data_IF_754805250812
#
_entry.id   IF_754805250812
#
_cell.length_a   1.000
_cell.length_b   1.000
_cell.length_c   1.000
_cell.angle_alpha   90.00
_cell.angle_beta   90.00
_cell.angle_gamma   90.00
#
_symmetry.space_group_name_H-M   'P 1'
#
loop_
_entity.id
_entity.type
_entity.pdbx_description
1 polymer ?
#
# COMPACT_ATOMS: atom_id res chain seq x y z
N UNK A 1 11.86 9.08 -78.37
CA UNK A 1 11.81 7.76 -77.53
C UNK A 1 11.95 7.86 -76.40
N UNK A 2 10.86 7.17 -75.65
CA UNK A 2 10.34 7.86 -74.59
C UNK A 2 10.52 6.35 -73.41
N UNK A 3 11.13 6.49 -72.72
CA UNK A 3 11.16 5.15 -71.34
C UNK A 3 10.27 5.21 -70.64
N UNK A 4 8.97 4.38 -70.69
CA UNK A 4 8.21 3.77 -69.62
C UNK A 4 8.71 3.63 -68.82
N UNK A 5 9.11 4.28 -67.16
CA UNK A 5 9.18 3.87 -66.26
C UNK A 5 7.81 3.03 -65.17
N UNK A 6 7.52 1.63 -65.38
CA UNK A 6 6.63 1.14 -64.70
C UNK A 6 6.98 1.05 -63.09
N UNK A 7 6.21 1.77 -62.34
CA UNK A 7 6.22 1.50 -60.87
C UNK A 7 5.88 0.29 -60.68
N UNK A 8 6.20 -0.69 -59.90
CA UNK A 8 5.79 -1.67 -59.19
C UNK A 8 6.14 -1.39 -57.68
N UNK A 9 4.56 -0.85 -57.06
CA UNK A 9 4.38 -0.90 -55.67
C UNK A 9 4.55 -1.82 -55.12
N UNK A 10 5.56 -2.19 -54.12
CA UNK A 10 5.56 -3.28 -53.05
C UNK A 10 4.89 -3.43 -51.70
N UNK A 11 3.46 -3.80 -51.97
CA UNK A 11 3.10 -4.16 -50.72
C UNK A 11 3.46 -4.80 -49.84
N UNK A 12 4.45 -4.52 -48.89
CA UNK A 12 4.87 -5.21 -48.14
C UNK A 12 3.90 -5.52 -46.45
N UNK A 13 2.97 -6.79 -46.88
CA UNK A 13 2.22 -6.92 -45.67
C UNK A 13 3.23 -7.50 -44.69
N UNK A 14 2.98 -6.32 -43.61
CA UNK A 14 3.27 -6.88 -42.08
C UNK A 14 2.25 -7.71 -41.62
N UNK A 15 2.52 -8.80 -41.86
CA UNK A 15 1.66 -9.65 -40.07
C UNK A 15 2.32 -9.69 -39.58
N UNK A 16 1.92 -8.78 -38.13
CA UNK A 16 2.07 -8.87 -36.79
C UNK A 16 1.96 -10.23 -36.51
N UNK A 17 2.97 -11.24 -36.31
CA UNK A 17 3.01 -11.96 -35.23
C UNK A 17 2.31 -11.35 -34.52
N UNK A 18 1.18 -11.73 -33.61
CA UNK A 18 0.83 -11.88 -32.18
C UNK A 18 1.33 -12.77 -31.49
N UNK A 19 2.58 -12.70 -30.91
CA UNK A 19 3.25 -13.87 -29.94
C UNK A 19 2.06 -13.57 -29.02
N UNK A 20 1.18 -14.92 -29.14
CA UNK A 20 0.38 -15.37 -27.88
C UNK A 20 0.88 -15.53 -26.84
N UNK A 21 0.90 -14.76 -25.90
CA UNK A 21 1.71 -15.56 -24.68
C UNK A 21 1.04 -16.73 -23.76
N UNK A 22 1.52 -17.58 -23.11
CA UNK A 22 0.85 -18.68 -23.24
C UNK A 22 -0.04 -18.19 -21.49
N UNK A 23 -1.41 -19.27 -21.62
CA UNK A 23 -2.38 -18.10 -20.96
C UNK A 23 -2.26 -19.51 -19.32
N UNK A 24 -2.21 -19.01 -17.85
CA UNK A 24 -2.17 -19.97 -16.92
C UNK A 24 -3.87 -19.89 -16.57
N UNK A 25 -4.55 -20.90 -16.44
CA UNK A 25 -5.60 -21.27 -15.74
C UNK A 25 -5.79 -21.95 -14.08
N UNK A 26 -6.06 -21.15 -13.49
CA UNK A 26 -6.24 -21.67 -12.20
C UNK A 26 -8.12 -22.20 -12.22
N UNK A 27 -7.73 -23.63 -11.72
CA UNK A 27 -9.54 -24.04 -12.15
C UNK A 27 -9.64 -24.37 -10.20
N UNK A 28 -11.02 -24.53 -10.42
CA UNK A 28 -11.64 -25.18 -9.35
C UNK A 28 -11.14 -24.45 -7.53
N UNK A 29 -10.98 -23.19 -7.58
CA UNK A 29 -10.94 -22.57 -6.48
C UNK A 29 -12.19 -21.87 -5.71
N UNK A 30 -11.52 -21.71 -4.43
CA UNK A 30 -13.02 -20.50 -3.55
C UNK A 30 -12.39 -19.73 -3.78
N UNK A 31 -12.81 -18.72 -4.75
CA UNK A 31 -12.48 -17.28 -4.87
C UNK A 31 -12.93 -16.50 -3.56
N UNK A 32 -12.23 -15.55 -3.82
CA UNK A 32 -12.53 -14.19 -2.40
C UNK A 32 -12.08 -13.30 -3.44
N UNK A 33 -12.97 -12.80 -4.59
CA UNK A 33 -12.53 -11.74 -5.04
C UNK A 33 -11.84 -9.88 -5.10
N UNK A 34 -12.34 -9.85 -3.82
CA UNK A 34 -11.97 -8.47 -2.67
C UNK A 34 -12.74 -7.80 -3.18
N UNK A 35 -14.44 -7.86 -4.49
CA UNK A 35 -15.40 -7.33 -4.32
C UNK A 35 -16.52 -7.69 -3.55
N UNK A 36 -17.02 -8.99 -4.20
CA UNK A 36 -18.00 -9.74 -3.18
C UNK A 36 -17.48 -9.60 -1.41
N UNK A 37 -18.54 -10.05 -0.50
CA UNK A 37 -18.66 -10.02 0.50
C UNK A 37 -18.46 -11.74 1.01
N UNK A 38 -18.86 -12.17 0.13
CA UNK A 38 -18.79 -14.18 0.02
C UNK A 38 -17.84 -14.69 -1.28
N UNK A 39 -17.40 -15.67 -1.19
CA UNK A 39 -16.62 -16.44 -2.02
C UNK A 39 -17.37 -17.39 -2.68
N UNK A 40 -17.51 -17.72 -3.96
CA UNK A 40 -17.47 -18.38 -4.65
C UNK A 40 -16.30 -19.55 -5.48
N UNK A 41 -17.05 -20.40 -5.86
CA UNK A 41 -16.18 -21.53 -6.46
C UNK A 41 -15.95 -21.36 -8.14
N UNK A 42 -14.47 -21.07 -8.66
CA UNK A 42 -14.70 -21.36 -9.72
C UNK A 42 -12.81 -20.78 -10.43
N UNK A 43 -13.22 -20.60 -11.79
CA UNK A 43 -12.03 -21.01 -12.56
C UNK A 43 -11.74 -19.01 -12.99
N UNK A 44 -10.09 -18.98 -13.23
CA UNK A 44 -10.02 -17.65 -12.85
C UNK A 44 -8.61 -18.04 -14.17
N UNK A 45 -8.71 -17.24 -15.40
CA UNK A 45 -7.76 -17.50 -16.93
C UNK A 45 -6.66 -16.20 -16.36
N UNK A 46 -5.34 -16.52 -16.78
CA UNK A 46 -4.51 -15.47 -16.50
C UNK A 46 -3.81 -15.14 -17.84
N UNK A 47 -3.60 -14.17 -18.48
CA UNK A 47 -3.00 -13.94 -20.28
C UNK A 47 -2.14 -12.68 -20.17
N UNK A 48 -1.28 -12.60 -20.59
CA UNK A 48 -0.39 -11.35 -20.88
C UNK A 48 -0.23 -10.30 -19.77
N UNK A 49 0.16 -10.89 -18.49
CA UNK A 49 0.09 -10.44 -16.86
C UNK A 49 -1.17 -10.02 -16.52
N UNK A 50 -2.56 -10.54 -16.74
CA UNK A 50 -3.91 -9.65 -16.76
C UNK A 50 -4.81 -11.01 -16.76
N UNK A 51 -5.89 -10.85 -15.85
CA UNK A 51 -6.93 -11.67 -15.73
C UNK A 51 -7.67 -11.50 -16.95
N UNK A 52 -8.17 -12.43 -17.67
CA UNK A 52 -8.93 -12.14 -18.92
C UNK A 52 -10.21 -13.03 -18.88
N UNK A 53 -10.18 -13.91 -18.00
CA UNK A 53 -11.47 -14.46 -17.46
C UNK A 53 -12.29 -14.89 -15.96
N UNK A 54 -12.97 -14.81 -15.50
CA UNK A 54 -13.20 -15.17 -13.93
C UNK A 54 -14.95 -15.65 -14.28
N UNK A 55 -14.87 -17.44 -14.25
CA UNK A 55 -16.45 -18.08 -14.11
C UNK A 55 -16.24 -19.16 -13.59
N UNK A 56 -17.54 -19.47 -13.27
CA UNK A 56 -17.68 -21.03 -12.85
C UNK A 56 -17.57 -21.89 -13.91
N UNK A 57 -18.24 -21.44 -15.02
CA UNK A 57 -17.78 -22.84 -16.55
C UNK A 57 -16.15 -23.64 -16.24
N UNK A 58 -16.96 -24.52 -16.88
CA UNK A 58 -15.72 -24.99 -17.45
C UNK A 58 -14.61 -24.12 -18.51
N UNK A 59 -13.54 -23.54 -18.80
CA UNK A 59 -13.24 -23.40 -19.76
C UNK A 59 -11.13 -23.98 -19.50
N UNK A 60 -10.39 -23.78 -20.75
CA UNK A 60 -9.06 -23.80 -21.15
C UNK A 60 -8.11 -22.99 -21.02
N UNK A 61 -6.94 -23.47 -20.34
CA UNK A 61 -6.36 -22.43 -20.69
C UNK A 61 -4.66 -23.79 -21.21
N UNK A 62 -3.45 -23.11 -21.31
CA UNK A 62 -2.44 -23.52 -21.85
C UNK A 62 -1.78 -24.11 -20.40
N UNK A 63 -1.42 -23.81 -19.12
CA UNK A 63 -1.03 -24.27 -18.15
C UNK A 63 -2.35 -24.39 -17.22
N UNK A 64 -2.09 -25.62 -16.51
CA UNK A 64 -3.18 -25.53 -15.78
C UNK A 64 -2.87 -25.96 -14.41
N UNK A 65 -3.22 -25.44 -13.59
CA UNK A 65 -3.03 -25.43 -12.03
C UNK A 65 -4.69 -26.01 -11.14
N UNK A 66 -4.72 -26.66 -10.86
CA UNK A 66 -5.98 -26.97 -10.10
C UNK A 66 -5.69 -27.02 -8.93
N UNK A 67 -6.26 -25.58 -7.70
CA UNK A 67 -6.39 -25.27 -6.94
C UNK A 67 -7.32 -26.41 -5.80
N UNK A 68 -8.26 -27.50 -5.88
CA UNK A 68 -8.52 -28.24 -5.26
C UNK A 68 -9.58 -27.48 -4.30
N UNK A 69 -9.93 -26.67 -4.58
CA UNK A 69 -11.27 -25.85 -3.82
C UNK A 69 -10.26 -25.09 -2.76
N UNK A 70 -8.85 -24.68 -2.92
CA UNK A 70 -8.56 -23.91 -1.71
C UNK A 70 -8.38 -22.45 -2.50
N UNK A 71 -8.51 -22.23 -1.01
CA UNK A 71 -9.02 -20.26 -1.28
C UNK A 71 -7.80 -19.65 -1.88
N UNK A 72 -8.78 -18.60 -2.93
CA UNK A 72 -7.69 -17.68 -3.70
C UNK A 72 -8.13 -16.33 -3.05
N UNK A 73 -7.10 -15.78 -3.24
CA UNK A 73 -7.37 -14.28 -2.78
C UNK A 73 -6.53 -13.23 -4.19
N UNK A 74 -6.80 -12.16 -4.21
CA UNK A 74 -6.16 -10.92 -4.29
C UNK A 74 -4.37 -11.10 -3.60
N UNK A 75 -3.69 -10.46 -4.53
CA UNK A 75 -2.40 -10.06 -3.93
C UNK A 75 -2.82 -8.88 -2.50
N UNK A 76 -1.98 -9.11 -1.50
CA UNK A 76 -2.17 -8.50 -0.33
C UNK A 76 -1.85 -7.16 -0.39
N UNK A 77 -2.17 -5.75 -0.11
CA UNK A 77 -1.22 -4.79 -0.21
C UNK A 77 -1.07 -4.40 1.63
N UNK A 78 0.42 -4.03 1.28
CA UNK A 78 0.63 -3.79 2.77
C UNK A 78 0.48 -2.18 3.04
N UNK A 79 -0.31 -1.12 3.66
CA UNK A 79 -0.20 0.31 3.82
C UNK A 79 0.45 1.11 4.50
N UNK A 80 1.24 0.76 5.84
CA UNK A 80 2.39 1.26 6.31
C UNK A 80 3.78 -0.02 6.33
N UNK A 81 4.73 0.50 5.71
CA UNK A 81 6.09 -0.25 5.47
C UNK A 81 6.63 0.50 5.47
N UNK A 82 8.07 0.57 5.73
CA UNK A 82 9.36 0.43 5.52
C UNK A 82 10.39 -0.37 4.76
N UNK A 83 9.51 -1.18 3.75
CA UNK A 83 10.13 -1.76 2.85
C UNK A 83 10.56 -1.53 2.14
N UNK A 84 12.07 -1.78 1.70
CA UNK A 84 13.17 -1.35 0.54
C UNK A 84 13.68 -0.07 1.14
N UNK A 85 13.69 0.73 2.02
CA UNK A 85 13.74 1.43 2.73
C UNK A 85 14.69 1.62 3.73
N UNK A 86 14.06 1.06 4.79
CA UNK A 86 15.02 0.33 6.02
C UNK A 86 15.03 -1.55 6.10
N UNK A 87 16.16 -1.56 6.37
CA UNK A 87 16.99 -3.10 6.53
C UNK A 87 16.72 -3.51 7.58
N UNK A 88 17.30 -2.62 9.01
CA UNK A 88 17.44 -2.94 10.22
C UNK A 88 17.20 -1.19 11.18
N UNK A 89 15.58 -1.65 11.79
CA UNK A 89 15.33 -0.64 12.27
C UNK A 89 16.13 0.23 13.73
N UNK A 90 16.78 -0.50 13.76
CA UNK A 90 18.17 0.09 14.90
C UNK A 90 19.23 0.40 14.51
N UNK A 91 19.37 -0.04 13.28
CA UNK A 91 21.01 0.70 12.72
C UNK A 91 20.52 1.60 11.56
N UNK A 92 21.07 3.00 11.92
CA UNK A 92 21.07 4.35 11.51
C UNK A 92 21.27 3.97 9.34
N UNK A 93 22.50 3.72 9.82
CA UNK A 93 23.15 3.28 8.09
C UNK A 93 22.89 2.68 7.47
N UNK A 94 21.33 1.90 7.78
CA UNK A 94 20.44 0.97 7.30
C UNK A 94 18.54 1.86 6.59
N UNK A 95 18.84 3.06 7.09
CA UNK A 95 17.72 3.67 7.52
C UNK A 95 17.82 4.86 5.96
N UNK A 96 16.82 4.69 5.12
CA UNK A 96 16.79 6.05 3.94
C UNK A 96 15.17 6.85 4.49
N UNK A 97 14.53 6.24 5.25
CA UNK A 97 13.31 6.87 5.76
C UNK A 97 13.23 8.34 6.28
N UNK A 98 14.17 8.91 6.80
CA UNK A 98 13.81 10.60 6.90
C UNK A 98 14.98 11.47 6.29
N UNK A 99 14.38 13.09 6.46
CA UNK A 99 15.37 13.84 6.23
C UNK A 99 15.16 15.24 6.86
N UNK A 100 16.42 16.09 7.26
CA UNK A 100 16.33 16.83 7.85
C UNK A 100 16.24 18.42 6.80
N UNK A 101 16.51 18.36 5.76
CA UNK A 101 16.92 19.52 5.01
C UNK A 101 15.54 18.83 4.32
N UNK A 102 14.98 18.64 3.48
CA UNK A 102 13.29 18.66 3.20
C UNK A 102 12.73 18.82 3.93
N UNK A 103 11.67 19.79 4.59
CA UNK A 103 10.67 19.29 5.55
C UNK A 103 9.43 18.68 5.47
N UNK A 104 8.53 19.20 4.01
CA UNK A 104 7.76 18.40 3.40
C UNK A 104 7.81 17.85 1.97
N UNK A 105 8.86 18.40 1.34
CA UNK A 105 8.73 17.85 0.12
C UNK A 105 9.69 16.77 -0.34
N UNK A 106 10.28 15.42 0.30
CA UNK A 106 11.13 14.58 1.19
C UNK A 106 10.13 13.40 0.82
N UNK A 107 10.94 13.03 -0.91
CA UNK A 107 10.39 11.36 -1.51
C UNK A 107 11.08 10.66 -0.76
N UNK A 108 10.62 9.54 -0.60
CA UNK A 108 11.69 7.90 -0.47
C UNK A 108 11.32 7.20 -1.74
N UNK A 109 10.96 7.51 -2.92
CA UNK A 109 10.98 7.05 -4.37
C UNK A 109 12.15 6.33 -4.52
N UNK A 110 13.44 7.55 -4.76
CA UNK A 110 14.55 6.70 -5.01
C UNK A 110 15.49 6.24 -4.47
N UNK A 111 15.42 6.29 -3.25
CA UNK A 111 15.71 5.28 -2.17
C UNK A 111 15.54 3.86 -1.99
N UNK A 112 14.18 3.53 -2.28
CA UNK A 112 13.41 1.85 -2.67
C UNK A 112 14.77 1.34 -3.00
N UNK A 113 15.32 0.11 -2.55
CA UNK A 113 16.20 -1.04 -2.79
C UNK A 113 15.41 -2.29 -3.03
N UNK A 114 14.69 -2.23 -4.14
CA UNK A 114 14.15 -3.90 -4.56
C UNK A 114 14.86 -5.56 -4.03
N UNK A 115 16.24 -5.57 -3.74
CA UNK A 115 16.66 -6.21 -3.24
C UNK A 115 16.82 -6.39 -2.22
N UNK A 116 15.70 -5.37 -1.04
CA UNK A 116 15.88 -5.85 0.55
C UNK A 116 15.61 -6.81 1.21
N UNK A 117 16.02 -7.39 1.95
CA UNK A 117 16.04 -9.13 2.56
C UNK A 117 14.90 -9.25 3.13
N UNK A 118 13.96 -7.83 3.23
CA UNK A 118 12.70 -7.80 3.83
C UNK A 118 11.46 -8.41 3.01
N UNK A 119 11.65 -8.22 1.61
CA UNK A 119 10.67 -8.03 0.02
C UNK A 119 10.36 -9.29 0.63
N UNK A 120 11.56 -10.40 0.34
CA UNK A 120 11.18 -11.94 0.40
C UNK A 120 10.89 -12.55 1.38
N UNK A 121 10.50 -12.06 2.58
CA UNK A 121 10.10 -12.67 3.40
C UNK A 121 8.37 -12.19 3.57
N UNK A 122 8.46 -10.92 3.22
CA UNK A 122 6.71 -10.78 3.34
C UNK A 122 6.14 -10.79 1.79
N UNK A 123 7.12 -10.85 0.99
CA UNK A 123 6.17 -11.46 -0.48
C UNK A 123 5.67 -12.82 -0.20
N UNK A 124 6.82 -14.01 0.68
CA UNK A 124 6.15 -15.38 0.98
C UNK A 124 5.55 -15.51 1.52
N UNK A 125 4.58 -14.56 2.31
CA UNK A 125 3.07 -14.36 2.85
C UNK A 125 2.13 -13.67 2.56
N UNK A 126 2.27 -13.28 1.39
CA UNK A 126 1.18 -12.77 0.38
C UNK A 126 1.10 -11.29 0.27
N UNK A 127 2.17 -10.94 0.64
CA UNK A 127 2.29 -9.07 0.25
C UNK A 127 3.14 -9.00 -1.23
N UNK A 128 2.32 -8.37 -2.26
CA UNK A 128 2.38 -8.46 -3.96
C UNK A 128 3.07 -6.51 -3.55
N UNK A 129 2.40 -5.65 -2.91
CA UNK A 129 2.71 -4.55 -3.32
C UNK A 129 2.56 -4.17 -1.81
N UNK A 130 3.52 -2.81 -1.75
CA UNK A 130 3.44 -2.07 -0.32
C UNK A 130 2.85 -0.72 -0.37
N UNK A 131 2.35 0.29 0.33
CA UNK A 131 2.38 1.65 0.41
C UNK A 131 3.64 1.99 1.09
N UNK A 132 4.85 2.26 0.75
CA UNK A 132 5.83 2.52 1.85
C UNK A 132 6.04 4.01 2.15
N UNK A 133 6.20 4.25 3.58
CA UNK A 133 5.95 5.22 3.96
C UNK A 133 7.35 6.01 4.95
N UNK A 134 7.64 7.02 4.36
CA UNK A 134 9.11 8.08 5.68
C UNK A 134 8.47 8.16 6.86
N UNK A 135 9.57 8.22 7.50
CA UNK A 135 9.22 8.39 8.87
C UNK A 135 9.14 10.32 8.90
N UNK A 136 8.58 10.44 10.61
CA UNK A 136 8.32 11.83 10.18
C UNK A 136 9.14 12.53 9.70
N UNK A 137 8.84 14.03 9.39
CA UNK A 137 10.04 14.97 9.40
C UNK A 137 9.70 15.89 10.13
N UNK A 138 10.49 16.94 10.35
CA UNK A 138 10.55 17.81 11.46
C UNK A 138 8.89 18.92 11.24
N UNK A 139 8.35 18.94 10.22
CA UNK A 139 6.99 19.06 9.82
C UNK A 139 5.95 18.22 10.57
N UNK A 140 4.54 18.95 10.98
CA UNK A 140 3.75 18.11 11.27
C UNK A 140 2.90 17.31 9.94
N UNK A 141 2.50 18.03 8.94
CA UNK A 141 2.77 17.06 7.46
C UNK A 141 4.01 17.35 6.84
N UNK A 142 4.25 16.35 6.18
CA UNK A 142 5.55 16.10 5.28
C UNK A 142 5.94 14.69 5.19
N UNK A 143 6.79 14.74 4.04
CA UNK A 143 7.23 13.17 3.39
C UNK A 143 6.61 12.94 2.71
N UNK A 144 6.85 12.37 1.43
CA UNK A 144 6.17 11.82 0.59
C UNK A 144 6.61 10.06 0.55
N UNK A 145 5.35 9.15 0.35
CA UNK A 145 5.45 7.94 0.28
C UNK A 145 5.17 7.62 -1.04
N UNK A 146 5.74 6.12 -1.54
CA UNK A 146 5.23 5.60 -2.65
C UNK A 146 4.55 4.52 -2.76
N UNK A 147 4.09 3.97 -3.74
CA UNK A 147 3.41 2.61 -3.86
C UNK A 147 4.41 1.78 -4.87
N UNK A 148 4.74 0.37 -4.17
CA UNK A 148 6.06 -0.78 -4.81
C UNK A 148 4.81 -1.84 -4.90
N UNK A 149 5.24 -2.15 -6.29
CA UNK A 149 5.31 -3.65 -7.10
C UNK A 149 5.83 -4.68 -6.62
N UNK A 150 6.22 -5.69 -5.40
CA UNK A 150 7.35 -6.72 -5.21
C UNK A 150 7.59 -7.86 -5.60
N UNK A 151 7.67 -7.54 -7.42
CA UNK A 151 8.22 -8.63 -7.91
C UNK A 151 9.47 -9.55 -7.80
N UNK A 152 10.25 -8.57 -6.96
CA UNK A 152 11.62 -9.32 -7.00
C UNK A 152 12.50 -8.88 -8.39
N UNK A 153 11.66 -7.96 -9.26
CA UNK A 153 13.01 -7.06 -10.31
C UNK A 153 14.01 -6.27 -9.83
N UNK A 154 15.09 -5.98 -10.28
CA UNK A 154 15.78 -5.13 -9.90
C UNK A 154 15.12 -3.45 -10.45
N UNK A 155 14.10 -3.85 -11.74
CA UNK A 155 13.75 -2.58 -11.85
C UNK A 155 12.65 -2.19 -11.48
N UNK A 156 12.52 -1.26 -10.27
CA UNK A 156 11.44 -0.60 -9.87
C UNK A 156 10.43 -0.35 -10.84
N UNK A 157 9.45 -0.98 -9.96
CA UNK A 157 7.82 -1.19 -10.36
C UNK A 157 7.14 -0.09 -9.27
N UNK A 158 6.28 0.24 -9.72
CA UNK A 158 5.63 1.72 -8.79
C UNK A 158 4.97 2.99 -9.09
N UNK A 159 4.79 3.67 -8.15
CA UNK A 159 3.91 5.46 -8.48
C UNK A 159 4.67 5.99 -7.11
N UNK A 160 5.65 6.84 -8.05
CA UNK A 160 6.11 7.93 -6.90
C UNK A 160 5.50 8.90 -6.43
N UNK A 161 5.33 9.05 -4.65
CA UNK A 161 5.07 10.00 -4.11
C UNK A 161 3.00 10.19 -4.16
N UNK A 162 2.71 8.78 -4.01
CA UNK A 162 1.46 8.02 -3.42
C UNK A 162 0.62 9.50 -2.71
N UNK A 163 1.36 9.68 -1.94
CA UNK A 163 0.73 10.22 -0.47
C UNK A 163 1.87 11.00 0.06
N UNK A 164 1.14 11.64 1.10
CA UNK A 164 1.65 12.74 2.29
C UNK A 164 1.75 12.09 3.47
N UNK A 165 2.69 11.95 4.04
CA UNK A 165 2.28 11.77 6.02
C UNK A 165 2.05 12.55 6.82
N UNK A 166 1.53 12.58 7.78
CA UNK A 166 1.35 13.91 8.95
C UNK A 166 0.83 13.15 10.09
N UNK A 167 0.80 14.37 11.17
CA UNK A 167 0.67 13.95 12.52
C UNK A 167 0.16 14.64 13.31
N UNK A 168 -1.08 14.40 14.49
CA UNK A 168 -1.36 15.25 15.47
C UNK A 168 -1.77 14.46 16.92
N UNK A 169 -1.18 14.80 17.96
CA UNK A 169 -1.05 14.49 19.01
C UNK A 169 0.24 13.49 19.04
N UNK A 170 0.25 12.24 20.10
CA UNK A 170 1.43 11.59 20.73
C UNK A 170 2.36 11.99 21.38
N UNK A 171 3.63 11.53 21.54
CA UNK A 171 4.71 12.06 22.37
C UNK A 171 5.48 13.33 21.00
N UNK A 172 5.12 13.15 20.08
CA UNK A 172 5.72 13.79 18.90
C UNK A 172 5.23 15.59 18.96
N UNK A 173 4.09 15.93 19.80
CA UNK A 173 3.82 17.31 19.93
C UNK A 173 3.97 18.04 21.07
N UNK A 174 4.58 19.01 21.03
CA UNK A 174 4.88 19.98 22.35
C UNK A 174 3.09 20.17 22.43
N UNK A 175 2.64 21.07 22.10
CA UNK A 175 0.93 21.32 21.59
C UNK A 175 -0.17 20.67 20.78
N UNK A 176 -1.14 20.46 20.87
CA UNK A 176 -1.89 19.96 19.77
C UNK A 176 -2.05 20.99 19.26
N UNK A 177 -2.41 22.06 20.25
CA UNK A 177 -3.24 23.67 19.05
C UNK A 177 -2.14 23.97 18.72
N UNK A 178 -0.56 24.28 18.92
CA UNK A 178 -0.11 24.49 18.29
C UNK A 178 -0.02 23.77 16.90
N UNK A 179 -0.05 22.25 17.19
CA UNK A 179 0.27 21.62 15.83
C UNK A 179 -0.88 21.64 15.01
N UNK A 180 -2.20 21.77 14.93
CA UNK A 180 -3.18 21.85 14.90
C UNK A 180 -3.11 23.41 13.71
N UNK A 181 -2.80 24.56 14.59
CA UNK A 181 -2.12 25.74 14.04
C UNK A 181 -1.70 25.21 12.56
N UNK A 182 -0.29 25.25 13.13
CA UNK A 182 0.75 24.77 12.17
C UNK A 182 0.10 24.29 11.00
N UNK A 183 -0.20 23.33 10.82
CA UNK A 183 -1.11 22.54 10.05
C UNK A 183 -2.33 23.54 9.29
N UNK A 184 -3.21 23.85 9.73
CA UNK A 184 -4.04 25.10 9.37
C UNK A 184 -3.11 26.16 8.30
N UNK A 185 -1.94 26.77 8.86
CA UNK A 185 -1.54 27.59 8.31
C UNK A 185 -0.65 27.37 7.16
N UNK A 186 -0.32 26.12 7.36
CA UNK A 186 0.16 25.22 5.96
C UNK A 186 -0.76 24.98 4.82
N UNK A 187 -1.75 24.20 5.26
CA UNK A 187 -2.90 23.98 4.37
C UNK A 187 -3.49 25.42 3.71
N UNK A 188 -3.54 26.82 4.64
CA UNK A 188 -4.04 28.17 4.14
C UNK A 188 -2.96 28.59 3.49
N UNK A 189 -2.12 28.45 3.34
CA UNK A 189 -0.59 28.80 2.63
C UNK A 189 -0.91 27.79 1.02
N UNK A 190 -0.84 26.67 1.15
CA UNK A 190 -1.08 25.77 0.00
C UNK A 190 -2.22 25.84 -0.86
N UNK A 191 -3.18 26.60 -0.12
CA UNK A 191 -4.80 26.71 -0.89
C UNK A 191 -4.39 28.15 -1.85
N UNK A 192 -3.38 29.02 -0.93
CA UNK A 192 -3.40 30.24 -1.87
C UNK A 192 -2.17 30.13 -3.25
N UNK A 193 -1.81 28.89 -3.47
CA UNK A 193 -0.76 28.67 -5.04
C UNK A 193 -1.75 28.31 -6.05
N UNK A 194 -1.01 28.80 -6.49
CA UNK A 194 -1.79 28.68 -8.34
C UNK A 194 -0.61 27.26 -9.31
N UNK A 195 -1.18 26.92 -9.85
CA UNK A 195 -0.18 26.05 -10.88
C UNK A 195 0.29 26.58 -11.51
N UNK A 196 0.49 28.16 -11.64
CA UNK A 196 0.93 28.69 -12.73
C UNK A 196 2.32 29.00 -11.70
N UNK A 197 2.21 29.42 -10.74
CA UNK A 197 3.67 30.04 -9.57
C UNK A 197 4.67 28.79 -9.34
N UNK A 198 4.09 27.30 -9.41
CA UNK A 198 5.00 26.52 -9.24
C UNK A 198 5.73 25.82 -10.27
N UNK A 199 5.48 26.41 -11.25
CA UNK A 199 6.50 26.17 -12.99
C UNK A 199 7.60 27.07 -12.54
N UNK A 200 7.65 28.35 -11.75
CA UNK A 200 8.57 29.23 -11.93
C UNK A 200 9.38 29.24 -10.47
N UNK A 201 10.97 29.03 -10.56
CA UNK A 201 11.79 28.97 -9.46
C UNK A 201 11.85 30.43 -8.94
N UNK A 202 11.74 31.50 -9.61
CA UNK A 202 11.46 32.91 -9.03
C UNK A 202 10.28 33.02 -7.94
N UNK A 203 8.93 32.80 -8.91
CA UNK A 203 7.64 32.51 -8.14
C UNK A 203 7.02 32.21 -6.81
N UNK A 204 8.08 30.70 -7.06
CA UNK A 204 8.11 30.16 -6.10
C UNK A 204 8.90 30.59 -4.67
N UNK A 205 10.23 31.36 -5.05
CA UNK A 205 10.78 31.90 -3.80
C UNK A 205 10.04 33.64 -3.73
N UNK A 206 9.27 34.51 -4.20
CA UNK A 206 8.16 35.46 -4.00
C UNK A 206 7.56 35.16 -2.68
N UNK A 207 7.08 33.63 -3.46
CA UNK A 207 5.66 33.06 -2.17
C UNK A 207 6.29 32.72 -1.26
N UNK A 208 7.64 32.05 -1.05
CA UNK A 208 8.17 31.99 0.28
C UNK A 208 8.50 33.15 1.23
N UNK A 209 9.32 34.12 0.47
CA UNK A 209 8.91 35.74 1.50
C UNK A 209 8.36 36.06 1.30
N UNK A 210 6.96 36.30 0.67
CA UNK A 210 5.49 36.75 0.95
C UNK A 210 4.76 35.82 2.49
N UNK A 211 5.29 34.57 2.19
CA UNK A 211 4.58 33.64 3.26
C UNK A 211 5.46 34.02 5.01
N UNK A 212 4.39 33.86 5.99
CA UNK A 212 5.40 33.96 6.97
C UNK A 212 5.39 32.52 7.68
N UNK A 213 4.17 31.56 7.23
CA UNK A 213 4.55 30.39 7.91
C UNK A 213 5.91 29.57 6.89
N UNK A 214 5.44 29.82 5.68
CA UNK A 214 6.76 29.60 4.71
C UNK A 214 8.08 29.82 4.94
N UNK A 215 8.27 31.34 5.46
CA UNK A 215 9.37 32.01 5.74
C UNK A 215 9.84 31.04 7.69
N UNK A 216 9.08 31.20 8.63
CA UNK A 216 9.13 30.81 9.68
C UNK A 216 9.29 29.12 9.86
N UNK A 217 8.96 28.49 8.78
CA UNK A 217 9.80 27.23 8.74
C UNK A 217 10.65 26.79 7.65
N UNK A 218 11.15 28.24 6.79
CA UNK A 218 12.63 27.58 6.09
C UNK A 218 11.95 26.77 5.03
N UNK A 219 11.01 26.97 4.47
CA UNK A 219 10.68 25.91 3.04
C UNK A 219 11.30 26.17 1.82
N UNK A 220 12.09 24.81 1.52
CA UNK A 220 12.26 25.09 0.29
C UNK A 220 11.22 24.89 -0.90
N UNK A 221 11.27 25.26 -1.84
CA UNK A 221 10.92 24.96 -3.28
C UNK A 221 10.41 24.09 -3.77
N UNK A 222 10.77 22.91 -3.24
CA UNK A 222 10.17 20.93 -3.36
C UNK A 222 9.36 21.24 -2.22
N UNK A 223 8.91 21.70 -0.95
CA UNK A 223 8.50 21.84 0.09
C UNK A 223 7.00 22.07 -0.59
N UNK A 224 7.40 23.48 -1.10
CA UNK A 224 5.86 24.05 -1.81
C UNK A 224 4.91 23.37 -2.88
N UNK A 225 5.89 23.04 -3.88
CA UNK A 225 5.80 22.12 -5.12
C UNK A 225 4.67 20.69 -3.87
N UNK A 226 5.35 20.23 -3.06
CA UNK A 226 4.43 19.18 -2.74
C UNK A 226 2.93 19.42 -1.79
N UNK A 227 3.49 20.97 -1.01
CA UNK A 227 2.10 21.29 -0.41
C UNK A 227 1.25 21.53 -1.89
N UNK A 228 1.81 22.73 -2.54
CA UNK A 228 0.45 22.82 -4.20
C UNK A 228 -0.18 21.38 -4.29
N UNK A 229 0.80 20.77 -4.75
CA UNK A 229 -0.20 19.06 -5.18
C UNK A 229 -0.92 18.46 -3.86
N UNK A 230 -0.79 18.52 -2.64
CA UNK A 230 -2.30 18.43 -1.57
C UNK A 230 -3.19 18.36 -1.99
N UNK A 231 -3.24 20.13 -1.99
CA UNK A 231 -4.29 20.53 -2.73
C UNK A 231 -5.12 20.76 -4.02
N UNK A 232 -4.26 20.69 -5.12
CA UNK A 232 -4.90 20.67 -6.41
C UNK A 232 -4.77 19.55 -6.85
N UNK A 233 -3.96 18.65 -6.61
CA UNK A 233 -3.93 17.39 -7.35
C UNK A 233 -4.44 16.33 -6.39
N UNK A 234 -5.23 16.40 -5.75
CA UNK A 234 -5.91 16.00 -4.08
C UNK A 234 -5.18 14.79 -3.75
N UNK A 235 -3.73 15.20 -3.53
CA UNK A 235 -3.18 14.03 -3.23
C UNK A 235 -3.26 13.44 -1.66
N UNK A 236 -3.73 12.01 -1.68
CA UNK A 236 -3.74 11.44 -0.32
C UNK A 236 -2.87 12.34 0.50
N UNK A 237 -3.68 12.25 2.06
CA UNK A 237 -2.85 13.07 3.09
C UNK A 237 -3.12 11.80 4.49
N UNK A 238 -2.09 11.25 4.69
CA UNK A 238 -2.41 10.18 5.87
C UNK A 238 -1.84 11.38 7.27
N UNK A 239 -2.84 11.15 8.06
CA UNK A 239 -2.37 11.38 9.23
C UNK A 239 -2.82 10.76 10.75
N UNK A 240 -1.30 10.37 11.44
CA UNK A 240 -1.12 9.60 12.99
C UNK A 240 -2.10 10.13 13.31
N UNK A 241 -3.37 9.92 14.05
CA UNK A 241 -3.35 10.20 15.27
C UNK A 241 -5.02 9.44 15.83
N UNK A 242 -4.82 9.35 17.37
CA UNK A 242 -6.03 8.23 17.81
C UNK A 242 -7.07 8.54 18.67
N UNK A 243 -6.47 10.31 19.31
CA UNK A 243 -7.81 10.52 20.22
C UNK A 243 -9.59 11.20 19.41
N UNK A 244 -10.69 11.14 19.94
CA UNK A 244 -11.74 10.97 19.12
C UNK A 244 -12.02 12.91 19.10
N UNK A 245 -11.47 13.56 20.32
CA UNK A 245 -11.52 15.21 19.54
C UNK A 245 -10.38 15.54 18.49
N UNK A 246 -9.35 14.82 18.52
CA UNK A 246 -8.19 15.35 17.11
C UNK A 246 -8.92 14.90 16.07
N UNK A 247 -9.40 13.61 15.45
CA UNK A 247 -10.69 13.32 15.11
C UNK A 247 -11.65 14.07 14.44
N UNK A 248 -12.03 14.84 15.09
CA UNK A 248 -13.19 15.69 14.81
C UNK A 248 -12.40 16.73 14.17
N UNK A 249 -11.02 17.66 15.06
CA UNK A 249 -10.64 18.55 14.28
C UNK A 249 -10.06 18.18 12.89
N UNK A 250 -9.19 17.45 12.75
CA UNK A 250 -9.12 16.65 11.37
C UNK A 250 -10.14 16.65 10.13
N UNK A 251 -11.43 16.00 10.73
CA UNK A 251 -12.73 15.70 10.12
C UNK A 251 -13.16 17.88 9.41
N UNK A 252 -12.68 18.34 10.24
CA UNK A 252 -12.78 20.01 10.18
C UNK A 252 -12.13 20.41 9.25
N UNK A 253 -10.63 20.05 9.46
CA UNK A 253 -9.63 20.45 8.46
C UNK A 253 -10.17 19.99 6.85
N UNK A 254 -10.59 19.00 6.60
CA UNK A 254 -10.55 18.23 5.52
C UNK A 254 -12.27 19.00 4.93
N UNK A 255 -12.89 18.75 5.27
CA UNK A 255 -14.00 20.10 5.26
C UNK A 255 -13.67 21.36 4.37
N UNK A 256 -12.81 22.04 5.44
CA UNK A 256 -12.39 23.20 5.16
C UNK A 256 -11.23 23.61 3.73
N UNK A 257 -10.65 21.99 3.79
CA UNK A 257 -9.54 22.27 2.39
C UNK A 257 -10.00 21.42 1.37
N UNK A 258 -11.37 20.88 1.41
CA UNK A 258 -11.55 19.53 0.63
C UNK A 258 -10.05 18.17 0.53
N UNK A 259 -9.82 18.48 1.55
CA UNK A 259 -8.89 17.13 1.61
C UNK A 259 -8.92 15.98 1.24
N UNK A 260 -8.01 15.44 0.60
CA UNK A 260 -8.17 13.91 0.21
C UNK A 260 -7.50 13.17 1.80
N UNK A 261 -8.19 13.10 3.24
CA UNK A 261 -7.96 12.38 4.14
C UNK A 261 -7.91 10.82 4.82
N UNK A 262 -6.73 10.69 4.95
CA UNK A 262 -6.80 9.19 5.58
C UNK A 262 -6.09 9.64 7.08
N UNK A 263 -7.30 8.34 7.70
CA UNK A 263 -6.57 8.92 9.53
C UNK A 263 -5.84 7.31 10.20
N UNK A 264 -5.00 7.29 10.36
CA UNK A 264 -3.99 5.97 10.84
C UNK A 264 -3.98 5.86 12.19
N UNK A 265 -4.39 4.98 12.56
CA UNK A 265 -4.48 4.42 14.11
C UNK A 265 -5.64 4.43 15.00
N UNK A 266 -6.38 6.02 14.78
CA UNK A 266 -7.78 6.03 15.16
C UNK A 266 -8.51 5.20 16.10
N UNK A 267 -7.78 4.71 17.47
CA UNK A 267 -8.14 3.73 17.97
C UNK A 267 -9.22 4.43 19.09
N UNK A 268 -9.72 6.04 19.30
CA UNK A 268 -10.78 6.09 19.61
C UNK A 268 -12.14 6.48 18.40
N UNK A 269 -11.92 6.06 17.65
CA UNK A 269 -13.07 6.63 16.12
C UNK A 269 -14.11 5.85 16.38
N UNK A 270 -14.50 4.91 16.98
CA UNK A 270 -15.67 4.87 17.39
C UNK A 270 -16.56 5.39 18.61
N UNK A 271 -16.01 6.38 19.16
CA UNK A 271 -16.68 7.39 19.79
C UNK A 271 -17.66 8.40 18.71
N UNK A 272 -16.85 8.86 17.86
CA UNK A 272 -16.91 9.77 16.55
C UNK A 272 -17.22 9.49 15.29
N UNK A 273 -17.68 7.64 15.68
CA UNK A 273 -17.83 6.96 13.87
C UNK A 273 -18.80 7.54 13.00
N UNK A 274 -19.98 8.11 13.72
CA UNK A 274 -21.23 8.97 12.42
C UNK A 274 -20.24 10.43 11.62
N UNK A 275 -19.39 10.96 12.51
CA UNK A 275 -18.31 12.11 11.98
C UNK A 275 -17.76 11.15 10.87
N UNK A 276 -16.71 10.47 10.94
CA UNK A 276 -15.94 9.62 10.08
C UNK A 276 -16.71 9.26 8.96
N UNK A 277 -17.85 8.78 9.34
CA UNK A 277 -18.93 8.22 8.14
C UNK A 277 -19.48 9.08 7.08
N UNK A 278 -19.79 10.58 8.04
CA UNK A 278 -20.35 11.70 7.33
C UNK A 278 -19.33 11.87 6.54
N UNK A 279 -18.46 12.06 6.99
CA UNK A 279 -16.98 12.71 6.10
C UNK A 279 -16.37 11.91 5.15
N UNK A 280 -16.82 11.31 4.86
CA UNK A 280 -16.34 9.73 4.06
C UNK A 280 -14.59 9.11 4.03
N UNK A 281 -14.20 9.58 5.83
CA UNK A 281 -12.68 9.19 5.68
C UNK A 281 -12.32 8.02 5.89
N UNK A 282 -11.50 7.32 5.40
CA UNK A 282 -10.91 6.03 5.42
C UNK A 282 -10.34 6.03 6.62
N UNK A 283 -9.70 5.00 7.14
CA UNK A 283 -9.13 4.53 8.53
C UNK A 283 -8.29 3.52 8.69
N UNK A 284 -6.81 3.66 8.47
CA UNK A 284 -5.93 3.00 8.78
C UNK A 284 -5.62 2.09 10.05
N UNK A 285 -6.21 0.97 10.83
CA UNK A 285 -6.26 0.78 11.91
C UNK A 285 -5.31 -0.95 12.29
N UNK A 286 -4.71 -0.85 13.34
CA UNK A 286 -4.23 -2.26 13.52
C UNK A 286 -5.06 -3.26 14.72
N UNK A 287 -5.81 -4.25 13.79
CA UNK A 287 -6.86 -4.66 15.18
C UNK A 287 -6.57 -5.64 16.24
N UNK A 288 -4.87 -5.68 16.47
CA UNK A 288 -4.20 -6.11 17.14
C UNK A 288 -4.24 -5.27 18.44
N UNK A 289 -4.17 -3.98 18.30
CA UNK A 289 -3.54 -2.33 19.18
C UNK A 289 -5.37 -2.44 20.17
N UNK A 290 -5.63 -3.58 20.92
CA UNK A 290 -7.23 -3.03 21.70
C UNK A 290 -7.33 -2.73 23.08
N UNK A 291 -5.94 -2.21 23.26
CA UNK A 291 -5.34 -1.81 24.52
C UNK A 291 -4.73 -0.55 24.90
N UNK A 292 -5.48 0.24 26.23
CA UNK A 292 -4.84 1.29 25.43
C UNK A 292 -3.25 1.77 25.73
N UNK A 293 -2.43 1.79 25.02
CA UNK A 293 -0.75 2.22 24.95
C UNK A 293 -0.38 3.55 25.48
N UNK A 294 -1.84 4.29 25.40
CA UNK A 294 -1.29 5.84 25.94
C UNK A 294 -2.69 6.20 25.99
N UNK A 295 -2.97 7.77 26.25
CA UNK A 295 -4.13 8.57 26.97
C UNK A 295 -4.65 9.15 25.84
N UNK A 296 -4.02 8.85 24.89
CA UNK A 296 -5.22 8.92 23.41
C UNK A 296 -5.55 7.94 22.98
N UNK A 297 -5.76 6.80 23.10
CA UNK A 297 -6.15 5.50 23.14
C UNK A 297 -6.98 5.03 24.44
N UNK A 298 -7.66 5.51 24.76
CA UNK A 298 -8.27 5.27 26.36
C UNK A 298 -9.53 4.08 26.14
N UNK A 299 -10.02 4.74 24.55
CA UNK A 299 -11.57 3.98 24.23
C UNK A 299 -10.92 2.85 22.90
N UNK A 300 -9.78 2.38 23.09
CA UNK A 300 -9.11 0.91 22.80
C UNK A 300 -10.07 0.28 22.53
N UNK A 301 -10.60 -0.73 21.73
CA UNK A 301 -11.33 -1.97 21.97
C UNK A 301 -11.11 -3.02 20.62
N UNK A 302 -11.35 -4.05 20.95
CA UNK A 302 -11.00 -5.17 20.05
C UNK A 302 -12.02 -5.24 19.02
N UNK A 303 -13.47 -4.70 19.80
CA UNK A 303 -14.60 -4.79 18.28
C UNK A 303 -14.72 -3.75 17.14
N UNK A 304 -13.84 -2.76 17.03
CA UNK A 304 -13.33 -1.52 16.50
C UNK A 304 -13.85 -1.91 15.18
N UNK A 305 -12.90 -3.16 14.46
CA UNK A 305 -13.06 -2.98 12.96
C UNK A 305 -14.29 -3.37 12.89
N UNK A 306 -14.99 -4.13 13.56
CA UNK A 306 -16.45 -4.62 12.96
C UNK A 306 -17.27 -3.46 13.32
N UNK A 307 -17.50 -2.13 14.54
CA UNK A 307 -18.18 -1.14 14.75
C UNK A 307 -17.57 -0.41 13.45
N UNK A 308 -16.24 -0.42 12.81
CA UNK A 308 -16.22 0.58 11.58
C UNK A 308 -17.30 0.33 10.22
N UNK A 309 -16.83 -1.16 10.46
CA UNK A 309 -17.47 -1.92 9.36
C UNK A 309 -19.32 -1.56 9.14
N UNK A 310 -19.76 -1.97 10.85
CA UNK A 310 -21.05 -1.57 10.40
C UNK A 310 -21.56 -0.25 10.29
N UNK A 311 -21.14 0.55 10.37
CA UNK A 311 -20.93 2.00 9.69
C UNK A 311 -20.61 2.56 8.90
N UNK A 312 -20.39 0.98 7.35
CA UNK A 312 -20.12 1.76 6.89
C UNK A 312 -18.67 2.39 6.23
N UNK A 313 -17.20 2.41 7.04
CA UNK A 313 -16.61 3.02 7.02
C UNK A 313 -15.19 2.51 6.41
N UNK A 314 -14.61 2.82 5.79
CA UNK A 314 -13.88 1.85 4.57
C UNK A 314 -12.28 1.67 5.32
N UNK A 315 -11.83 0.69 5.67
CA UNK A 315 -11.02 0.31 6.57
C UNK A 315 -9.69 -0.41 6.48
N UNK A 316 -8.59 -0.04 6.52
CA UNK A 316 -7.35 -0.32 5.85
C UNK A 316 -6.54 -1.21 7.49
N UNK A 317 -6.26 -2.18 6.91
CA UNK A 317 -5.25 -2.72 8.38
C UNK A 317 -3.50 -2.50 8.12
N UNK A 318 -2.84 -2.02 8.80
CA UNK A 318 -1.37 -1.83 9.22
C UNK A 318 -0.89 -2.94 10.36
N UNK A 319 0.21 -3.13 10.73
CA UNK A 319 0.92 -3.95 11.61
C UNK A 319 1.91 -2.86 11.86
N UNK A 320 2.40 -3.53 13.35
CA UNK A 320 3.75 -2.70 13.61
C UNK A 320 5.07 -2.97 12.58
N UNK A 321 6.10 -1.62 12.75
CA UNK A 321 6.62 -1.64 12.00
C UNK A 321 7.86 -2.56 11.88
N UNK A 322 7.90 -3.94 12.70
CA UNK A 322 9.15 -4.46 12.49
C UNK A 322 9.46 -5.52 11.74
N UNK A 323 9.65 -5.13 10.35
CA UNK A 323 9.94 -5.83 9.36
C UNK A 323 8.72 -7.19 8.85
N UNK A 324 8.03 -7.28 9.95
CA UNK A 324 6.59 -8.41 10.11
C UNK A 324 5.30 -8.09 9.21
N UNK A 325 5.61 -7.01 8.51
CA UNK A 325 3.93 -6.63 7.53
C UNK A 325 3.36 -7.48 7.10
N UNK A 326 3.44 -8.62 7.00
CA UNK A 326 2.17 -9.84 6.49
C UNK A 326 2.00 -9.96 8.07
N UNK A 327 2.02 -9.74 9.13
CA UNK A 327 0.75 -9.56 10.26
C UNK A 327 -0.29 -9.36 9.79
N UNK A 328 -0.59 -8.50 8.97
CA UNK A 328 -1.82 -7.37 9.06
C UNK A 328 -2.68 -8.45 8.76
N UNK A 329 -2.23 -9.74 8.25
CA UNK A 329 -3.07 -10.97 7.91
C UNK A 329 -3.62 -11.58 9.47
N UNK A 330 -2.67 -11.89 10.31
CA UNK A 330 -2.95 -12.12 11.80
C UNK A 330 -4.02 -10.80 12.77
N UNK A 331 -3.85 -9.30 12.03
CA UNK A 331 -4.75 -8.48 12.29
C UNK A 331 -6.36 -8.62 11.53
N UNK A 332 -6.04 -9.09 10.68
CA UNK A 332 -7.06 -9.45 10.28
C UNK A 332 -8.28 -10.36 10.69
N UNK A 333 -7.22 -11.53 10.59
CA UNK A 333 -7.70 -12.48 11.50
C UNK A 333 -8.50 -12.37 13.08
N UNK A 334 -8.03 -11.54 14.12
CA UNK A 334 -8.03 -11.05 14.89
C UNK A 334 -9.49 -10.44 14.81
N UNK A 335 -9.48 -9.20 13.62
CA UNK A 335 -11.08 -8.42 13.59
C UNK A 335 -12.31 -9.31 13.88
N UNK A 336 -11.66 -10.52 12.66
CA UNK A 336 -13.35 -11.45 12.00
C UNK A 336 -13.52 -12.06 13.07
N UNK A 337 -12.55 -12.69 14.25
CA UNK A 337 -12.80 -13.44 15.09
C UNK A 337 -13.44 -12.58 16.45
N UNK A 338 -13.72 -11.20 15.94
CA UNK A 338 -14.25 -10.10 16.78
C UNK A 338 -15.64 -9.37 16.27
N UNK A 339 -15.66 -10.31 14.93
CA UNK A 339 -17.52 -9.95 14.51
C UNK A 339 -16.93 -9.30 13.28
N UNK A 340 -16.00 -8.94 12.92
CA UNK A 340 -15.92 -8.02 11.56
C UNK A 340 -16.72 -9.34 10.62
N UNK A 341 -16.75 -8.64 9.12
CA UNK A 341 -17.64 -9.61 8.33
C UNK A 341 -15.98 -10.22 7.08
N UNK A 342 -15.78 -11.91 7.28
CA UNK A 342 -14.37 -12.12 6.13
C UNK A 342 -14.35 -11.44 5.20
N UNK A 343 -15.61 -11.09 4.38
CA UNK A 343 -14.88 -10.41 3.14
C UNK A 343 -14.88 -9.05 3.35
N UNK A 344 -15.45 -8.38 4.39
CA UNK A 344 -14.86 -7.16 5.12
C UNK A 344 -13.30 -7.54 5.10
N UNK A 345 -13.08 -8.37 5.62
CA UNK A 345 -11.42 -8.12 6.28
C UNK A 345 -10.76 -8.67 4.57
N UNK A 346 -10.47 -9.25 3.91
CA UNK A 346 -10.21 -9.66 2.43
C UNK A 346 -10.04 -8.22 1.90
N UNK A 347 -11.43 -7.57 1.48
CA UNK A 347 -11.71 -6.34 1.16
C UNK A 347 -10.33 -5.04 2.00
N UNK A 348 -10.24 -5.11 3.21
CA UNK A 348 -9.37 -4.32 4.16
C UNK A 348 -7.86 -4.55 3.57
N UNK A 349 -7.47 -6.05 3.24
CA UNK A 349 -6.02 -6.24 2.84
C UNK A 349 -5.80 -5.61 0.97
N UNK A 350 -6.70 -5.85 0.49
CA UNK A 350 -6.70 -5.55 -1.01
C UNK A 350 -7.25 -4.14 -1.59
N UNK A 351 -8.79 -4.57 -2.03
CA UNK A 351 -9.49 -3.59 -2.60
C UNK A 351 -9.75 -2.33 -1.94
N UNK A 352 -9.79 -2.26 -0.82
CA UNK A 352 -9.61 -0.90 -0.10
C UNK A 352 -8.84 -0.04 -0.39
N UNK A 353 -7.51 -0.71 -0.11
CA UNK A 353 -6.39 -0.14 -0.08
C UNK A 353 -5.88 0.82 -1.46
N UNK A 354 -6.47 -0.61 -2.56
CA UNK A 354 -6.27 -0.46 -4.18
C UNK A 354 -7.25 1.08 -4.77
N UNK A 355 -8.82 0.89 -3.72
CA UNK A 355 -9.23 2.05 -4.07
C UNK A 355 -9.19 3.32 -3.75
N UNK A 356 -8.74 3.08 -2.09
CA UNK A 356 -8.17 4.89 -1.67
C UNK A 356 -6.72 5.09 -2.20
N UNK A 357 -5.82 4.34 -2.41
CA UNK A 357 -4.54 5.02 -2.91
C UNK A 357 -4.68 5.29 -4.74
N UNK A 358 -6.02 5.14 -5.13
CA UNK A 358 -6.03 5.03 -6.41
C UNK A 358 -4.89 4.01 -7.60
N UNK A 359 -4.71 2.79 -6.65
CA UNK A 359 -4.07 1.91 -7.17
C UNK A 359 -4.55 1.14 -8.80
N UNK A 360 -4.59 1.32 -9.87
CA UNK A 360 -5.67 1.52 -11.18
C UNK A 360 -5.07 -0.01 -11.26
N UNK A 361 -6.07 -0.88 -11.65
CA UNK A 361 -6.03 -2.61 -12.55
C UNK A 361 -5.53 -3.29 -11.17
N UNK A 362 -5.69 -3.19 -9.91
CA UNK A 362 -4.84 -4.24 -8.80
C UNK A 362 -6.26 -4.14 -7.71
N UNK A 363 -5.64 -5.08 -7.12
CA UNK A 363 -6.48 -5.22 -5.39
C UNK A 363 -7.55 -5.94 -5.46
N UNK A 364 -7.93 -6.48 -6.87
CA UNK A 364 -9.48 -7.41 -7.05
C UNK A 364 -8.83 -8.78 -7.89
N UNK A 365 -9.78 -9.35 -8.51
CA UNK A 365 -9.75 -10.68 -8.88
C UNK A 365 -10.90 -10.14 -9.80
N UNK A 366 -10.70 -9.20 -10.83
CA UNK A 366 -11.13 -8.81 -11.70
C UNK A 366 -10.89 -9.01 -13.26
N UNK A 367 -11.94 -9.05 -14.31
CA UNK A 367 -11.40 -9.02 -15.58
C UNK A 367 -10.67 -7.67 -16.23
N UNK A 368 -9.53 -7.98 -16.60
CA UNK A 368 -9.00 -6.61 -17.02
C UNK A 368 -7.74 -5.96 -15.76
N UNK A 369 -7.83 -6.62 -14.94
CA UNK A 369 -6.61 -6.18 -13.73
C UNK A 369 -5.45 -7.03 -13.75
N UNK A 370 -4.16 -6.77 -13.26
CA UNK A 370 -2.65 -7.31 -13.11
C UNK A 370 -3.66 -8.90 -12.53
N UNK A 371 -2.97 -9.98 -12.31
CA UNK A 371 -3.04 -11.05 -12.09
C UNK A 371 -1.92 -11.16 -11.28
N UNK A 372 -2.18 -10.43 -9.95
CA UNK A 372 -1.76 -10.08 -8.43
C UNK A 372 -2.58 -11.47 -7.68
N UNK A 373 -2.45 -12.72 -7.65
CA UNK A 373 -3.31 -13.80 -7.04
C UNK A 373 -2.33 -14.80 -6.36
N UNK A 374 -3.21 -15.33 -4.87
CA UNK A 374 -2.66 -16.06 -4.08
C UNK A 374 -3.58 -16.95 -3.99
N UNK A 375 -2.56 -18.54 -3.96
CA UNK A 375 -3.39 -19.58 -3.90
C UNK A 375 -2.99 -20.07 -2.13
N UNK A 376 -3.60 -19.95 -1.49
CA UNK A 376 -3.56 -20.59 -0.01
C UNK A 376 -3.32 -22.08 0.07
N UNK A 377 -2.88 -22.36 1.17
CA UNK A 377 -2.78 -23.61 1.73
C UNK A 377 -3.89 -24.19 2.26
N UNK A 378 -4.39 -23.25 3.39
CA UNK A 378 -5.54 -23.03 4.22
C UNK A 378 -5.97 -21.70 3.95
N UNK A 379 -6.80 -21.30 5.26
CA UNK A 379 -7.34 -19.95 5.76
C UNK A 379 -6.21 -19.00 5.55
N UNK A 380 -6.40 -17.94 4.56
CA UNK A 380 -5.23 -16.84 4.53
C UNK A 380 -5.28 -16.21 5.61
N UNK A 381 -6.14 -15.96 6.96
CA UNK A 381 -6.47 -15.19 8.39
C UNK A 381 -5.79 -16.00 9.18
N UNK A 382 -5.37 -17.26 9.22
CA UNK A 382 -4.63 -18.32 10.34
C UNK A 382 -3.19 -17.75 10.12
N UNK A 383 -2.69 -17.51 11.06
CA UNK A 383 -1.27 -17.67 11.23
C UNK A 383 -0.01 -18.43 10.32
N UNK A 384 -1.20 -19.69 10.78
CA UNK A 384 -0.50 -21.30 9.99
C UNK A 384 -0.53 -21.09 9.20
N UNK A 385 -1.37 -20.70 8.20
CA UNK A 385 -1.71 -20.83 6.82
C UNK A 385 -0.95 -19.53 6.28
N UNK A 386 -0.21 -20.60 4.66
CA UNK A 386 1.14 -20.07 3.90
C UNK A 386 0.74 -20.33 2.75
N UNK A 387 1.10 -19.19 1.50
CA UNK A 387 0.65 -18.93 0.71
C UNK A 387 1.67 -20.42 -0.42
N UNK A 388 0.97 -21.30 -1.30
CA UNK A 388 1.34 -21.77 -1.89
C UNK A 388 1.97 -21.63 -3.31
N UNK A 389 1.26 -20.89 -3.83
CA UNK A 389 1.59 -20.13 -5.23
C UNK A 389 1.34 -18.32 -4.85
N UNK A 390 1.96 -17.53 -5.63
CA UNK A 390 1.86 -16.20 -5.41
C UNK A 390 1.78 -15.52 -6.79
N UNK A 391 1.45 -14.89 -7.62
CA UNK A 391 1.20 -14.56 -8.72
C UNK A 391 1.56 -13.17 -8.45
N UNK A 392 2.40 -12.51 -9.23
CA UNK A 392 2.49 -10.49 -9.23
C UNK A 392 2.72 -10.73 -10.95
N UNK A 393 2.01 -9.54 -11.09
CA UNK A 393 1.57 -9.32 -13.02
C UNK A 393 1.76 -10.78 -13.82
N UNK A 394 0.64 -11.86 -13.14
CA UNK A 394 0.77 -13.46 -13.70
C UNK A 394 2.18 -14.12 -13.91
N UNK A 395 2.82 -13.24 -13.42
CA UNK A 395 4.36 -14.80 -13.10
C UNK A 395 4.48 -15.22 -11.75
N UNK A 396 4.57 -16.29 -11.85
CA UNK A 396 4.70 -17.03 -10.76
C UNK A 396 6.23 -16.87 -9.92
N UNK A 397 5.74 -16.24 -8.72
CA UNK A 397 6.68 -15.68 -7.69
C UNK A 397 7.56 -17.08 -7.07
N UNK A 398 8.82 -16.95 -7.22
CA UNK A 398 9.82 -17.49 -6.16
C UNK A 398 9.19 -17.31 -4.74
N UNK A 399 9.04 -18.54 -3.50
CA UNK A 399 9.04 -17.66 -2.22
C UNK A 399 9.98 -18.32 -1.81
N UNK A 400 11.49 -18.53 -1.17
CA UNK A 400 12.52 -18.67 -1.33
C UNK A 400 12.53 -17.42 -0.46
N UNK A 401 13.56 -17.56 0.96
CA UNK A 401 13.49 -16.14 1.87
C UNK A 401 14.93 -16.94 2.27
N UNK A 402 15.89 -15.51 2.65
CA UNK A 402 16.86 -15.72 3.37
C UNK A 402 16.69 -16.73 4.45
N UNK A 403 15.58 -17.19 5.58
CA UNK A 403 15.27 -17.86 6.28
C UNK A 403 15.02 -19.00 5.74
N UNK A 404 14.21 -19.83 5.00
CA UNK A 404 14.49 -20.76 4.17
C UNK A 404 15.30 -21.05 3.75
N UNK A 405 16.45 -20.51 2.86
CA UNK A 405 17.57 -20.99 2.71
C UNK A 405 18.47 -21.32 3.75
N UNK A 406 18.46 -20.54 5.29
CA UNK A 406 19.32 -21.16 6.25
C UNK A 406 18.76 -22.07 6.70
N UNK A 407 17.48 -22.14 6.79
CA UNK A 407 16.80 -23.59 7.47
C UNK A 407 17.23 -24.66 6.36
N UNK A 408 17.29 -24.88 4.92
CA UNK A 408 17.99 -25.91 4.13
C UNK A 408 19.57 -26.22 4.32
N UNK A 409 20.39 -25.06 4.94
CA UNK A 409 21.56 -25.10 4.98
C UNK A 409 22.03 -26.16 6.27
N UNK A 410 20.63 -25.68 7.11
CA UNK A 410 21.38 -26.41 8.24
C UNK A 410 20.75 -27.86 8.74
N UNK A 411 19.79 -27.66 7.66
CA UNK A 411 19.00 -29.53 8.28
C UNK A 411 19.53 -30.45 7.43
N UNK A 412 20.03 -29.87 6.09
CA UNK A 412 20.55 -30.98 5.13
C UNK A 412 22.00 -31.63 6.10
N UNK A 413 21.72 -32.72 6.42
CA UNK A 413 23.23 -33.14 6.65
C UNK A 413 24.30 -33.42 6.19
N UNK A 414 24.92 -32.54 6.98
CA UNK A 414 26.28 -32.56 6.01
C UNK A 414 26.95 -33.59 6.74
N UNK A 415 27.85 -34.49 6.01
CA UNK A 415 28.32 -35.40 6.08
C UNK A 415 29.54 -34.99 7.23
N UNK A 416 29.46 -35.15 8.45
CA UNK A 416 30.50 -35.16 9.40
C UNK A 416 31.63 -35.26 8.87
N UNK A 417 32.83 -34.61 8.65
CA UNK A 417 34.27 -34.56 8.75
C UNK A 417 34.83 -35.64 9.42
N UNK A 418 35.67 -36.52 9.14
CA UNK A 418 36.29 -38.02 9.37
C UNK A 418 36.00 -37.51 10.88
N UNK A 419 37.06 -36.73 11.18
CA UNK A 419 38.03 -36.05 12.71
C UNK A 419 36.75 -36.45 13.35
N UNK A 420 35.23 -36.24 13.44
CA UNK A 420 33.89 -36.09 14.24
C UNK A 420 33.44 -37.36 14.50
N UNK A 421 33.92 -38.02 13.75
CA UNK A 421 33.41 -39.74 13.55
C UNK A 421 34.02 -40.63 15.04
N UNK A 422 33.59 -40.27 16.02
CA UNK A 422 33.79 -41.36 17.60
C UNK A 422 33.38 -42.37 17.31
#
# INVERSE_FOLDING_TARGET
MIRKFKNKIFVLFIISLSINGESILIKNATIFDGIQSQSFVGNILIKDKKIIQVTSNEIKGDYVINANKKIVTPGLIAVDTELGIVEIGALSVTRDDSADFYKIGFSIYDAFNPNSTLIPWNRSNGITSSLTLPQNTSSPIGGLGSYFILDGKMQIEGVADTVMIGRLGGSYDKSRSETLSIINDLLSFASSISTRQVNSEQEISELISSSSIATAMELHPRDVKALHRLINDNLPLIIKSHRASDLIKLAELKDKYNLNLIIMGAQESALVSEIIANNNIPLIINPIDNIPGSFDELAANITLSRRLEEEGIQIMFNASRDHNYHLIRQGAGVAVANGMSYGGAIKALTSIPASVFNIKDRGSIKVGNFADIIIWDNDPLEPSSMPEKVFINGESIDLTTRSSRLRDRYTKEVEKPVTYRN
#
